data_IF_748047924111
#
_entry.id   IF_748047924111
#
_cell.length_a   1.000
_cell.length_b   1.000
_cell.length_c   1.000
_cell.angle_alpha   90.00
_cell.angle_beta   90.00
_cell.angle_gamma   90.00
#
_symmetry.space_group_name_H-M   'P 1'
#
loop_
_entity.id
_entity.type
_entity.pdbx_description
1 polymer ?
#
# COMPACT_ATOMS: atom_id res chain seq x y z
N UNK A 1 -3.33 -5.68 -0.06
CA UNK A 1 -3.80 -6.99 0.57
C UNK A 1 -4.37 -7.05 2.07
N UNK A 2 -5.44 -8.21 2.41
CA UNK A 2 -5.83 -7.29 3.60
C UNK A 2 -5.98 -8.58 4.72
N UNK A 3 -4.69 -8.63 5.76
CA UNK A 3 -4.71 -9.03 7.00
C UNK A 3 -5.81 -9.53 8.18
N UNK A 4 -6.55 -9.95 8.28
CA UNK A 4 -7.92 -9.93 9.59
C UNK A 4 -7.80 -11.15 10.39
N UNK A 5 -7.09 -10.85 11.64
CA UNK A 5 -6.53 -11.55 12.62
C UNK A 5 -7.92 -11.39 13.56
N UNK A 6 -9.02 -11.90 13.58
CA UNK A 6 -9.76 -11.79 14.43
C UNK A 6 -9.66 -12.76 16.10
N UNK A 7 -9.32 -11.76 17.12
CA UNK A 7 -9.25 -11.55 18.35
C UNK A 7 -10.75 -12.26 18.67
N UNK A 8 -11.25 -13.56 19.09
CA UNK A 8 -12.50 -13.95 19.48
C UNK A 8 -12.43 -12.87 20.78
N UNK A 9 -13.85 -12.29 20.97
CA UNK A 9 -14.23 -11.49 21.89
C UNK A 9 -14.81 -9.52 21.67
N UNK A 10 -14.52 -8.82 20.81
CA UNK A 10 -14.84 -7.79 20.73
C UNK A 10 -15.52 -6.86 19.98
N UNK A 11 -16.63 -6.47 20.09
CA UNK A 11 -17.75 -5.48 18.96
C UNK A 11 -17.46 -5.07 18.53
N UNK A 12 -17.34 -4.82 16.60
CA UNK A 12 -17.40 -4.11 16.05
C UNK A 12 -15.87 -2.89 15.91
N UNK A 13 -14.76 -3.62 15.44
CA UNK A 13 -13.39 -2.40 15.52
C UNK A 13 -14.03 -1.47 14.30
N UNK A 14 -13.87 -0.22 14.45
CA UNK A 14 -13.40 0.77 13.66
C UNK A 14 -12.50 0.73 12.84
N UNK A 15 -12.43 0.72 11.44
CA UNK A 15 -11.50 0.54 10.32
C UNK A 15 -11.16 1.37 9.47
N UNK A 16 -9.78 2.22 9.91
CA UNK A 16 -9.37 3.43 9.05
C UNK A 16 -8.10 2.22 7.54
N UNK A 17 -8.12 2.18 6.42
CA UNK A 17 -6.96 1.69 5.53
C UNK A 17 -6.77 2.63 4.69
N UNK A 18 -5.07 2.82 4.24
CA UNK A 18 -4.29 3.48 3.90
C UNK A 18 -4.01 2.78 2.56
N UNK A 19 -4.20 3.72 1.54
CA UNK A 19 -4.08 2.50 0.52
C UNK A 19 -2.74 3.31 -0.85
N UNK A 20 -2.69 2.72 -1.40
CA UNK A 20 -2.56 3.59 -3.15
C UNK A 20 -3.34 2.99 -4.36
N UNK A 21 -4.27 2.45 -3.82
CA UNK A 21 -5.20 1.81 -4.98
C UNK A 21 -4.90 0.96 -6.01
N UNK A 22 -3.86 0.31 -6.15
CA UNK A 22 -3.53 -0.63 -7.25
C UNK A 22 -4.32 -1.88 -7.00
N UNK A 23 -4.39 -2.82 -8.22
CA UNK A 23 -5.40 -3.87 -8.35
C UNK A 23 -5.35 -4.59 -7.23
N UNK A 24 -4.65 -5.23 -6.43
CA UNK A 24 -4.69 -6.23 -5.20
C UNK A 24 -5.46 -4.89 -4.09
N UNK A 25 -4.97 -3.95 -4.08
CA UNK A 25 -5.60 -2.77 -2.98
C UNK A 25 -7.06 -2.63 -2.97
N UNK A 26 -7.70 -2.79 -4.24
CA UNK A 26 -9.35 -2.32 -4.41
C UNK A 26 -9.59 -3.74 -4.08
N UNK A 27 -8.96 -5.00 -4.12
CA UNK A 27 -9.74 -6.61 -4.32
C UNK A 27 -9.85 -6.99 -2.56
N UNK A 28 -8.48 -6.29 -1.70
CA UNK A 28 -8.81 -5.90 -0.19
C UNK A 28 -9.60 -4.65 -0.32
N UNK A 29 -10.36 -4.14 -0.91
CA UNK A 29 -11.32 -2.96 -0.19
C UNK A 29 -12.86 -3.56 -0.42
N UNK A 30 -12.64 -4.68 -1.78
CA UNK A 30 -14.24 -5.26 -1.97
C UNK A 30 -14.18 -6.35 -0.63
N UNK A 31 -13.47 -7.08 -0.36
CA UNK A 31 -13.58 -8.09 0.77
C UNK A 31 -13.67 -7.41 2.05
N UNK A 32 -13.10 -6.29 2.46
CA UNK A 32 -13.71 -5.46 3.83
C UNK A 32 -15.07 -4.91 3.81
N UNK A 33 -15.50 -3.93 3.25
CA UNK A 33 -16.74 -3.87 2.30
C UNK A 33 -17.56 -5.22 2.47
N UNK A 34 -17.44 -6.16 1.72
CA UNK A 34 -18.42 -7.60 2.19
C UNK A 34 -17.92 -8.07 3.53
N UNK A 35 -17.30 -7.69 4.66
CA UNK A 35 -17.39 -8.03 5.98
C UNK A 35 -18.35 -7.62 6.64
N UNK A 36 -19.08 -8.13 7.61
CA UNK A 36 -20.11 -7.90 8.43
C UNK A 36 -19.55 -6.99 9.43
N UNK A 37 -20.83 -5.58 9.31
CA UNK A 37 -20.13 -4.02 9.80
C UNK A 37 -20.08 -4.09 11.68
N UNK A 38 -20.95 -5.32 11.91
CA UNK A 38 -21.02 -5.40 13.51
C UNK A 38 -19.92 -6.08 14.26
N UNK A 39 -18.79 -6.73 13.28
CA UNK A 39 -17.42 -7.09 13.34
C UNK A 39 -16.44 -6.15 13.05
N UNK A 40 -16.56 -5.57 11.96
CA UNK A 40 -15.17 -4.59 10.97
C UNK A 40 -16.33 -3.47 10.30
N UNK A 41 -16.09 -2.46 10.96
CA UNK A 41 -16.66 -1.35 10.38
C UNK A 41 -15.96 0.06 9.58
N UNK A 42 -15.82 0.01 8.68
CA UNK A 42 -14.68 0.33 7.69
C UNK A 42 -15.35 1.74 7.83
N UNK A 43 -14.48 2.79 8.52
CA UNK A 43 -15.12 4.17 8.78
C UNK A 43 -14.56 5.44 7.45
N UNK A 44 -13.49 5.08 6.86
CA UNK A 44 -12.22 5.57 6.29
C UNK A 44 -10.94 4.79 5.32
N UNK A 45 -10.84 5.47 4.49
CA UNK A 45 -9.93 5.01 2.99
C UNK A 45 -9.45 6.84 2.82
N UNK A 46 -7.85 6.14 2.84
CA UNK A 46 -6.60 7.29 2.85
C UNK A 46 -6.17 6.97 1.62
N UNK A 47 -5.73 7.78 1.19
CA UNK A 47 -4.91 7.30 -0.38
C UNK A 47 -3.95 7.94 -0.34
N UNK A 48 -2.71 6.84 -0.63
CA UNK A 48 -1.03 7.62 -0.83
C UNK A 48 -1.33 7.70 -2.31
N UNK A 49 -1.09 8.64 -2.73
CA UNK A 49 -0.28 9.11 -4.13
C UNK A 49 1.21 8.74 -4.14
N UNK A 50 1.98 8.86 -3.37
CA UNK A 50 3.45 8.74 -3.60
C UNK A 50 3.80 7.43 -3.93
N UNK A 51 2.60 6.24 -3.98
CA UNK A 51 2.49 4.85 -4.49
C UNK A 51 1.79 4.65 -5.83
N UNK A 52 1.17 3.55 -6.28
CA UNK A 52 0.95 3.63 -7.66
C UNK A 52 -0.01 3.96 -8.84
N UNK A 53 -0.77 4.62 -7.50
CA UNK A 53 -1.94 5.53 -8.43
C UNK A 53 -1.92 7.11 -8.50
N UNK A 54 -2.69 7.65 -9.66
CA UNK A 54 -2.81 9.25 -9.79
C UNK A 54 -3.97 9.36 -8.75
N UNK A 55 -3.82 10.77 -7.93
CA UNK A 55 -4.91 10.84 -6.99
C UNK A 55 -6.17 11.09 -7.87
N UNK A 56 -6.45 11.44 -8.87
CA UNK A 56 -7.69 11.68 -9.54
C UNK A 56 -8.37 10.27 -10.13
N UNK A 57 -7.41 9.68 -10.36
CA UNK A 57 -7.99 8.30 -10.87
C UNK A 57 -8.32 7.83 -9.75
N UNK A 58 -7.62 7.26 -8.56
CA UNK A 58 -7.31 6.45 -7.48
C UNK A 58 -9.11 7.19 -6.54
N UNK A 59 -9.27 8.11 -6.34
CA UNK A 59 -10.35 8.97 -5.69
C UNK A 59 -11.90 8.48 -6.39
N UNK A 60 -11.59 8.49 -7.46
CA UNK A 60 -12.84 8.33 -8.61
C UNK A 60 -13.08 7.30 -8.23
N UNK A 61 -12.15 6.17 -8.44
CA UNK A 61 -12.42 4.17 -8.30
C UNK A 61 -12.76 4.06 -6.76
N UNK A 62 -12.47 4.35 -5.94
CA UNK A 62 -12.57 4.18 -4.20
C UNK A 62 -14.48 4.65 -4.73
N UNK A 63 -14.92 5.64 -4.56
CA UNK A 63 -15.94 6.69 -4.94
C UNK A 63 -16.95 5.54 -5.37
N UNK A 64 -16.64 5.23 -6.94
CA UNK A 64 -17.26 4.23 -8.17
C UNK A 64 -17.28 3.11 -7.19
N UNK A 65 -16.72 2.08 -6.46
CA UNK A 65 -16.96 1.21 -5.30
C UNK A 65 -17.61 1.51 -4.66
N UNK A 66 -17.64 2.47 -3.27
CA UNK A 66 -18.48 2.42 -2.61
C UNK A 66 -19.93 2.94 -2.96
N UNK A 67 -19.99 3.43 -4.04
CA UNK A 67 -21.76 4.00 -4.73
C UNK A 67 -21.98 2.27 -4.83
N UNK A 68 -21.08 1.38 -5.57
CA UNK A 68 -21.71 -0.04 -6.16
C UNK A 68 -21.77 -0.58 -4.72
N UNK A 69 -21.72 -0.52 -3.24
CA UNK A 69 -21.31 -1.12 -2.68
C UNK A 69 -22.43 -0.69 -1.26
N UNK A 70 -22.94 0.53 -1.82
CA UNK A 70 -24.18 1.08 -0.75
C UNK A 70 -23.20 2.05 0.18
N UNK A 71 -21.79 2.25 0.38
CA UNK A 71 -20.86 2.65 1.28
C UNK A 71 -20.79 4.11 1.13
N UNK A 72 -21.71 5.00 0.79
CA UNK A 72 -21.44 6.70 0.10
C UNK A 72 -21.06 7.19 1.69
N UNK A 73 -21.71 6.39 2.98
CA UNK A 73 -21.12 6.92 4.17
C UNK A 73 -19.45 7.03 4.59
N UNK A 74 -18.84 5.81 4.04
CA UNK A 74 -17.12 6.24 4.24
C UNK A 74 -16.83 7.27 3.82
N UNK A 75 -15.75 7.50 4.50
CA UNK A 75 -14.78 9.07 4.46
C UNK A 75 -13.53 8.94 3.61
N UNK A 76 -13.37 9.46 2.58
CA UNK A 76 -12.19 9.54 1.53
C UNK A 76 -11.71 10.66 1.70
N UNK A 77 -9.73 10.25 2.19
CA UNK A 77 -8.87 11.34 1.87
C UNK A 77 -8.20 11.34 0.88
N UNK A 78 -7.33 11.61 0.28
CA UNK A 78 -6.44 11.94 -0.47
C UNK A 78 -5.48 13.17 -0.22
N UNK A 79 -3.99 12.83 -0.53
CA UNK A 79 -2.97 13.58 0.23
C UNK A 79 -3.17 15.24 0.48
N UNK A 80 -2.52 16.16 0.21
CA UNK A 80 -3.04 17.30 0.75
C UNK A 80 -1.80 18.14 0.56
N UNK A 81 -1.81 19.57 0.21
CA UNK A 81 -0.67 20.76 -0.59
C UNK A 81 0.43 21.09 0.37
N UNK A 82 0.06 21.01 1.72
CA UNK A 82 0.99 21.52 3.08
C UNK A 82 2.41 20.61 2.84
N UNK A 83 3.29 21.15 3.23
CA UNK A 83 4.52 20.80 3.49
C UNK A 83 5.08 20.56 4.59
N UNK A 84 6.33 20.56 4.62
CA UNK A 84 7.33 20.64 5.93
C UNK A 84 8.32 21.33 5.95
N UNK A 85 8.72 22.37 6.87
CA UNK A 85 9.09 23.67 6.89
C UNK A 85 10.90 23.24 6.75
N UNK A 86 11.66 23.83 6.98
CA UNK A 86 13.05 23.38 7.04
C UNK A 86 13.50 23.12 8.43
N UNK A 87 12.36 23.86 9.37
CA UNK A 87 12.64 23.48 10.57
C UNK A 87 12.14 22.35 11.19
N UNK A 88 11.59 21.38 10.51
CA UNK A 88 10.54 20.27 10.84
C UNK A 88 8.93 20.49 11.34
N UNK A 89 8.98 21.56 11.15
CA UNK A 89 6.87 22.05 11.33
C UNK A 89 6.74 21.25 10.28
N UNK A 90 5.85 20.63 10.39
CA UNK A 90 4.86 19.78 9.92
C UNK A 90 3.47 21.21 9.72
N UNK A 91 3.09 21.33 8.62
CA UNK A 91 1.80 22.32 7.90
C UNK A 91 0.29 21.71 8.09
N UNK A 92 -0.59 22.35 8.87
CA UNK A 92 -2.08 21.87 8.12
C UNK A 92 -1.75 21.43 6.80
N UNK A 93 -2.89 20.18 6.19
CA UNK A 93 -3.30 19.64 4.62
C UNK A 93 -1.26 19.09 4.52
N UNK A 94 -0.65 18.51 5.15
CA UNK A 94 0.09 17.64 4.75
C UNK A 94 -0.03 16.16 4.65
N UNK A 95 0.06 15.81 3.21
CA UNK A 95 0.57 13.93 2.85
C UNK A 95 0.26 13.60 1.66
N UNK A 96 0.06 12.35 1.65
CA UNK A 96 0.46 11.74 0.13
C UNK A 96 1.01 11.84 -0.96
N UNK A 97 1.61 12.43 -1.38
CA UNK A 97 2.17 13.31 -2.83
C UNK A 97 3.77 12.96 -2.54
N UNK A 98 4.29 13.19 -1.62
CA UNK A 98 6.01 13.37 -1.37
C UNK A 98 6.02 12.32 -0.24
N UNK A 99 7.23 11.26 -0.24
CA UNK A 99 8.15 11.03 1.28
C UNK A 99 8.21 11.94 1.70
N UNK A 100 8.78 11.81 3.00
CA UNK A 100 8.86 13.05 4.34
C UNK A 100 10.38 13.83 3.92
N UNK A 101 11.16 12.20 3.89
CA UNK A 101 12.48 13.43 3.31
C UNK A 101 12.66 13.96 1.91
N UNK A 102 11.44 13.78 1.09
CA UNK A 102 11.46 14.59 0.09
C UNK A 102 10.50 15.65 -0.06
N UNK A 103 10.25 15.99 1.03
CA UNK A 103 9.28 17.92 1.20
C UNK A 103 10.05 18.91 0.68
N UNK A 104 11.32 18.45 0.15
CA UNK A 104 11.66 20.36 -0.42
C UNK A 104 11.77 20.63 -1.99
N UNK A 105 11.92 21.72 -2.49
CA UNK A 105 12.21 22.42 -3.24
C UNK A 105 12.88 22.03 -4.19
N UNK A 106 13.26 20.82 -4.73
CA UNK A 106 14.22 20.26 -5.39
C UNK A 106 14.14 19.88 -6.96
N UNK A 107 14.56 20.47 -7.96
CA UNK A 107 14.04 19.83 -9.43
C UNK A 107 15.10 19.22 -9.86
N UNK A 108 16.79 19.05 -9.30
CA UNK A 108 17.44 18.03 -9.71
C UNK A 108 18.40 17.76 -8.28
N UNK A 109 18.85 16.30 -8.36
CA UNK A 109 19.68 15.85 -7.49
C UNK A 109 18.41 15.53 -6.05
N UNK A 110 18.37 14.31 -5.66
CA UNK A 110 17.89 13.97 -4.40
C UNK A 110 16.06 13.20 -4.25
N UNK A 111 15.85 13.00 -5.84
CA UNK A 111 14.53 12.45 -5.84
C UNK A 111 14.55 10.92 -6.21
N UNK A 112 14.86 10.48 -5.06
CA UNK A 112 15.23 8.71 -5.00
C UNK A 112 13.90 7.73 -4.85
N UNK A 113 13.05 7.85 -3.51
CA UNK A 113 11.98 7.57 -3.60
C UNK A 113 10.93 8.42 -4.24
N UNK A 114 10.92 9.41 -4.46
CA UNK A 114 9.45 9.72 -5.46
C UNK A 114 9.91 9.38 -6.76
N UNK A 115 10.87 8.64 -7.39
CA UNK A 115 10.90 8.21 -8.59
C UNK A 115 11.28 7.02 -8.25
N UNK A 116 10.63 5.69 -7.25
CA UNK A 116 10.49 4.79 -7.50
C UNK A 116 9.75 4.06 -8.60
N UNK A 117 8.70 4.51 -8.39
CA UNK A 117 7.48 3.84 -9.40
C UNK A 117 7.57 4.48 -10.98
N UNK A 118 7.55 3.82 -11.81
CA UNK A 118 7.86 5.04 -13.28
C UNK A 118 6.75 5.40 -13.57
N UNK A 119 6.77 6.26 -13.77
CA UNK A 119 5.35 7.31 -14.37
C UNK A 119 4.75 6.77 -15.62
N UNK A 120 5.70 6.13 -16.63
CA UNK A 120 5.13 5.19 -17.95
C UNK A 120 5.01 4.01 -17.70
N UNK A 121 5.12 3.13 -19.06
CA UNK A 121 5.30 1.50 -18.79
C UNK A 121 5.35 0.87 -17.59
N UNK A 122 5.25 0.02 -16.98
CA UNK A 122 5.37 -0.74 -15.45
C UNK A 122 5.20 0.26 -14.63
N UNK A 123 4.48 1.11 -14.07
CA UNK A 123 4.14 1.85 -13.65
C UNK A 123 3.20 2.38 -13.64
N UNK A 124 2.36 4.38 -13.12
CA UNK A 124 1.34 4.79 -12.67
C UNK A 124 0.57 4.89 -13.82
N UNK A 125 0.90 4.55 -15.15
CA UNK A 125 0.65 4.73 -15.94
C UNK A 125 -0.35 3.32 -16.58
N UNK A 126 0.12 2.25 -16.51
CA UNK A 126 -0.50 1.01 -16.52
C UNK A 126 -1.64 0.29 -15.42
N UNK A 127 -1.39 0.77 -14.02
CA UNK A 127 -2.44 1.20 -13.07
C UNK A 127 -3.47 1.70 -13.44
N UNK A 128 -3.21 3.00 -13.95
CA UNK A 128 -4.59 4.19 -13.92
C UNK A 128 -4.96 3.97 -15.62
N UNK A 129 -4.26 3.32 -16.75
CA UNK A 129 -4.97 2.10 -17.35
C UNK A 129 -6.42 1.57 -17.34
N UNK A 130 -6.85 1.25 -16.17
CA UNK A 130 -8.01 0.62 -15.69
C UNK A 130 -8.92 1.54 -15.78
N UNK A 131 -8.69 2.73 -15.95
CA UNK A 131 -9.62 4.13 -16.18
C UNK A 131 -11.15 3.59 -17.29
N UNK A 132 -10.37 3.48 -18.43
CA UNK A 132 -11.60 2.60 -19.10
C UNK A 132 -12.87 1.55 -18.28
N UNK A 133 -11.51 0.54 -18.38
CA UNK A 133 -12.86 -0.17 -17.40
C UNK A 133 -13.57 0.53 -16.41
N UNK A 134 -12.94 1.13 -15.33
CA UNK A 134 -13.84 1.90 -14.12
C UNK A 134 -14.74 2.44 -15.05
N UNK A 135 -15.00 3.36 -15.61
CA UNK A 135 -16.10 4.11 -16.12
C UNK A 135 -16.83 3.04 -16.61
N UNK A 136 -16.70 2.23 -17.92
CA UNK A 136 -17.51 1.79 -18.40
C UNK A 136 -18.46 0.40 -17.40
N UNK A 137 -17.36 -0.03 -16.27
CA UNK A 137 -17.93 -1.30 -15.78
C UNK A 137 -18.45 -0.52 -14.29
N UNK A 138 -17.79 0.02 -13.65
CA UNK A 138 -18.45 0.47 -12.51
C UNK A 138 -19.70 1.34 -11.92
N UNK A 139 -20.79 1.45 -11.66
CA UNK A 139 -21.75 2.52 -11.46
C UNK A 139 -21.05 4.04 -10.63
N UNK A 140 -21.17 4.93 -11.34
CA UNK A 140 -20.90 6.37 -11.01
C UNK A 140 -21.74 6.85 -10.11
N UNK A 141 -21.28 7.60 -8.75
CA UNK A 141 -22.15 8.08 -7.90
C UNK A 141 -22.52 9.23 -7.86
N UNK A 142 -23.40 9.95 -7.19
CA UNK A 142 -22.35 11.75 -6.79
C UNK A 142 -21.40 12.52 -6.47
N UNK A 143 -20.25 11.32 -5.51
CA UNK A 143 -19.35 11.97 -5.42
C UNK A 143 -18.60 11.56 -6.64
N UNK A 144 -17.49 12.55 -6.59
CA UNK A 144 -16.09 13.25 -7.73
C UNK A 144 -14.95 13.52 -7.16
N UNK A 145 -14.08 12.97 -7.83
CA UNK A 145 -12.45 13.90 -7.28
C UNK A 145 -13.11 15.24 -7.88
N UNK A 146 -12.56 16.57 -6.57
CA UNK A 146 -12.61 17.72 -6.75
C UNK A 146 -11.30 18.42 -6.04
N UNK A 147 -10.34 18.68 -7.04
CA UNK A 147 -8.62 18.81 -6.38
C UNK A 147 -8.67 20.17 -5.14
N UNK A 148 -9.56 21.16 -5.24
CA UNK A 148 -9.88 22.30 -4.03
C UNK A 148 -10.60 21.78 -2.98
N UNK A 149 -11.16 20.46 -3.16
CA UNK A 149 -12.31 20.30 -2.34
C UNK A 149 -12.40 18.73 -1.67
N UNK A 150 -11.45 18.04 -2.19
CA UNK A 150 -11.13 16.60 -1.92
C UNK A 150 -10.91 16.67 -0.41
N UNK A 151 -11.43 16.32 0.81
CA UNK A 151 -10.93 15.86 1.90
C UNK A 151 -8.61 15.71 2.04
N UNK A 152 -8.15 16.20 2.84
CA UNK A 152 -6.94 15.78 2.94
C UNK A 152 -6.56 14.50 3.98
N UNK A 153 -5.97 13.64 3.41
CA UNK A 153 -5.50 12.60 4.06
C UNK A 153 -5.42 13.06 6.00
N UNK A 154 -4.72 14.04 6.25
CA UNK A 154 -4.83 14.34 7.36
C UNK A 154 -6.09 14.95 8.13
N UNK A 155 -7.16 15.36 7.06
CA UNK A 155 -8.14 15.68 7.93
C UNK A 155 -9.00 14.65 8.22
N UNK A 156 -8.88 13.49 7.56
CA UNK A 156 -9.53 12.20 7.43
C UNK A 156 -9.42 11.27 8.51
N UNK A 157 -8.08 11.36 9.07
CA UNK A 157 -7.37 10.29 9.63
C UNK A 157 -7.96 11.31 11.02
N UNK A 158 -7.34 12.27 10.99
CA UNK A 158 -7.76 13.01 12.63
C UNK A 158 -9.04 12.46 12.79
N UNK A 159 -10.10 12.43 11.83
CA UNK A 159 -11.38 12.90 12.40
C UNK A 159 -12.28 11.76 12.78
N UNK A 160 -11.33 10.51 11.79
CA UNK A 160 -11.49 9.13 12.31
C UNK A 160 -10.73 8.29 13.66
N UNK A 161 -9.68 9.10 13.67
CA UNK A 161 -9.01 8.13 14.99
C UNK A 161 -9.76 8.98 15.92
N UNK A 162 -9.59 10.41 15.88
CA UNK A 162 -10.21 11.42 17.29
C UNK A 162 -11.61 10.60 18.02
N UNK A 163 -12.58 10.09 17.07
CA UNK A 163 -13.91 9.64 16.97
C UNK A 163 -13.47 8.97 17.88
N UNK A 164 -12.80 7.78 18.29
CA UNK A 164 -13.01 6.34 18.67
C UNK A 164 -11.82 5.36 18.45
N UNK A 165 -11.24 4.07 19.59
CA UNK A 165 -11.11 3.04 19.46
C UNK A 165 -10.86 2.79 17.60
N UNK A 166 -9.64 2.63 17.00
CA UNK A 166 -9.33 2.61 15.63
C UNK A 166 -8.45 1.64 15.40
N UNK A 167 -8.58 0.60 14.43
CA UNK A 167 -7.23 -0.38 13.60
C UNK A 167 -6.82 -0.04 12.47
N UNK A 168 -6.04 0.02 12.31
CA UNK A 168 -5.13 0.96 10.88
C UNK A 168 -4.80 0.16 9.83
N UNK A 169 -4.89 -0.28 8.72
CA UNK A 169 -4.67 -1.22 7.79
C UNK A 169 -3.76 -0.20 6.54
N UNK A 170 -2.36 -0.29 6.80
CA UNK A 170 -1.43 0.07 5.95
C UNK A 170 -0.92 -0.95 4.83
N UNK A 171 -1.68 -0.51 3.68
CA UNK A 171 -1.36 -1.43 2.66
C UNK A 171 -0.82 -0.80 1.06
N UNK A 172 0.13 0.45 1.61
CA UNK A 172 0.85 1.57 0.85
C UNK A 172 1.55 2.15 1.85
N UNK A 173 2.75 2.90 0.87
CA UNK A 173 3.76 3.96 1.64
C UNK A 173 3.04 3.87 2.51
N UNK A 174 3.85 4.28 4.28
CA UNK A 174 3.32 4.63 5.19
C UNK A 174 3.38 6.33 5.63
N UNK A 175 4.12 7.30 4.74
CA UNK A 175 4.18 8.53 4.63
C UNK A 175 2.56 9.26 5.24
N UNK A 176 1.67 8.94 4.65
CA UNK A 176 0.42 9.41 5.28
C UNK A 176 0.24 8.98 7.16
N UNK A 177 0.45 7.87 7.17
CA UNK A 177 0.55 7.62 8.75
C UNK A 177 1.21 8.09 9.65
N UNK A 178 2.49 8.18 9.12
CA UNK A 178 3.75 8.83 9.86
C UNK A 178 3.56 9.98 9.92
N UNK A 179 3.01 10.89 9.06
CA UNK A 179 2.57 12.51 8.92
C UNK A 179 1.36 12.50 10.16
N UNK A 180 0.88 11.58 10.26
CA UNK A 180 -0.82 11.40 11.42
C UNK A 180 -0.03 11.78 12.47
N UNK A 181 0.91 10.88 13.28
CA UNK A 181 1.66 10.33 14.12
C UNK A 181 2.42 11.33 14.51
N UNK A 182 3.39 11.81 13.58
CA UNK A 182 4.27 12.96 14.07
C UNK A 182 3.42 13.92 14.43
N UNK A 183 2.10 15.08 14.18
CA UNK A 183 1.45 16.03 14.31
C UNK A 183 0.15 15.64 14.99
N UNK A 184 0.41 14.33 15.64
CA UNK A 184 -0.46 13.77 16.25
C UNK A 184 -0.52 13.19 17.01
N UNK A 185 0.30 13.26 17.97
CA UNK A 185 1.10 12.35 19.26
C UNK A 185 0.18 11.87 20.36
N UNK A 186 -0.88 12.65 20.50
CA UNK A 186 -2.20 12.47 21.54
C UNK A 186 -3.39 11.56 21.41
N UNK A 187 -3.47 11.72 19.54
CA UNK A 187 -4.46 10.63 19.28
C UNK A 187 -3.58 9.32 19.09
N UNK A 188 -2.45 8.98 19.11
CA UNK A 188 -1.77 7.29 18.88
C UNK A 188 -2.33 6.30 19.65
N UNK A 189 -3.10 6.72 20.88
CA UNK A 189 -4.02 6.36 22.37
C UNK A 189 -5.12 5.43 21.53
N UNK A 190 -5.60 5.97 20.40
CA UNK A 190 -6.92 5.21 19.89
C UNK A 190 -6.78 4.84 18.40
N UNK A 191 -5.08 4.06 18.63
CA UNK A 191 -4.92 2.95 17.25
C UNK A 191 -4.85 2.13 18.17
N UNK A 192 -5.27 1.15 18.15
CA UNK A 192 -5.64 -0.23 18.53
C UNK A 192 -4.57 -1.23 18.59
N UNK A 193 -4.68 -1.05 17.21
CA UNK A 193 -3.61 -1.87 16.24
C UNK A 193 -3.49 -1.29 14.63
N UNK A 194 -2.16 -1.93 14.09
CA UNK A 194 -1.45 -1.61 12.58
C UNK A 194 -1.23 -3.03 12.24
N UNK A 195 -2.10 -2.85 10.91
CA UNK A 195 -1.57 -4.37 10.03
C UNK A 195 -0.38 -3.49 8.71
N UNK A 196 0.31 -4.02 8.71
CA UNK A 196 1.08 -3.17 7.76
C UNK A 196 1.65 -4.34 6.25
N UNK A 197 1.10 -4.36 4.86
CA UNK A 197 1.63 -4.91 4.32
C UNK A 197 3.00 -4.44 3.93
N UNK A 198 4.32 -5.18 3.67
CA UNK A 198 5.19 -4.28 3.24
C UNK A 198 6.43 -4.96 3.81
N UNK A 199 7.51 -5.02 3.35
CA UNK A 199 8.78 -5.21 3.59
C UNK A 199 9.18 -6.80 3.28
N UNK A 200 10.61 -7.20 3.35
CA UNK A 200 10.81 -8.71 3.70
C UNK A 200 11.75 -9.13 4.55
N UNK A 201 11.38 -9.92 5.16
CA UNK A 201 11.83 -10.91 6.94
C UNK A 201 12.68 -11.95 6.44
N UNK A 202 12.27 -12.87 5.79
CA UNK A 202 13.13 -14.32 5.74
C UNK A 202 13.32 -14.14 4.30
N UNK A 203 12.25 -13.52 3.71
CA UNK A 203 11.99 -14.22 1.79
C UNK A 203 12.84 -14.34 0.89
N UNK A 204 12.99 -15.85 0.76
CA UNK A 204 13.77 -16.51 0.70
C UNK A 204 13.22 -16.36 -1.77
N UNK A 205 14.73 -16.03 -2.75
CA UNK A 205 14.59 -16.07 -3.46
C UNK A 205 13.56 -17.11 -4.01
N UNK A 206 12.05 -16.71 -4.74
CA UNK A 206 11.30 -17.49 -4.95
C UNK A 206 12.18 -18.28 -6.36
N UNK A 207 12.25 -19.43 -6.65
CA UNK A 207 12.98 -20.06 -7.45
C UNK A 207 12.83 -20.05 -8.92
N UNK A 208 11.43 -19.13 -9.61
CA UNK A 208 10.83 -18.98 -10.38
C UNK A 208 11.52 -18.51 -11.52
N UNK A 209 12.58 -17.83 -11.72
CA UNK A 209 13.45 -16.92 -13.21
C UNK A 209 14.57 -17.87 -13.40
N UNK A 210 15.26 -17.97 -12.76
CA UNK A 210 16.54 -19.04 -12.94
C UNK A 210 16.25 -20.29 -12.26
N UNK A 211 15.83 -21.71 -13.13
CA UNK A 211 15.47 -22.85 -12.22
C UNK A 211 17.47 -22.81 -12.06
N UNK A 212 17.41 -24.11 -11.74
CA UNK A 212 18.66 -25.13 -10.96
C UNK A 212 19.09 -25.40 -12.51
N UNK A 213 18.56 -26.09 -13.42
CA UNK A 213 18.68 -26.49 -14.70
C UNK A 213 19.05 -25.95 -16.17
N UNK A 214 19.10 -24.55 -15.56
CA UNK A 214 19.56 -23.37 -16.98
C UNK A 214 20.94 -23.63 -17.46
N UNK A 215 21.59 -22.78 -18.60
CA UNK A 215 22.94 -22.62 -18.52
C UNK A 215 23.05 -21.84 -18.21
N UNK A 216 24.74 -21.33 -17.94
CA UNK A 216 24.86 -19.97 -17.75
C UNK A 216 24.71 -18.80 -17.62
N UNK A 217 23.61 -18.54 -19.05
CA UNK A 217 23.27 -17.42 -19.67
C UNK A 217 22.06 -16.99 -19.06
N UNK A 218 21.58 -17.48 -18.02
CA UNK A 218 20.20 -16.90 -17.18
C UNK A 218 21.05 -15.87 -16.20
N UNK A 219 20.19 -14.71 -16.34
CA UNK A 219 20.71 -12.92 -16.03
C UNK A 219 19.18 -13.21 -14.89
N UNK A 220 19.15 -13.12 -13.93
CA UNK A 220 18.22 -13.34 -12.50
C UNK A 220 17.50 -11.92 -13.02
N UNK A 221 16.54 -12.39 -13.34
CA UNK A 221 15.91 -10.61 -13.70
C UNK A 221 14.54 -10.77 -12.45
N UNK A 222 13.79 -9.94 -11.94
CA UNK A 222 12.87 -9.72 -10.87
C UNK A 222 12.70 -11.05 -9.84
N UNK A 223 12.72 -12.25 -10.52
CA UNK A 223 12.65 -13.11 -9.34
C UNK A 223 13.85 -13.99 -8.75
N UNK A 224 14.07 -13.93 -7.92
CA UNK A 224 15.89 -13.63 -7.21
C UNK A 224 15.80 -13.12 -6.03
N UNK A 225 15.36 -12.14 -5.92
CA UNK A 225 15.56 -11.33 -4.55
C UNK A 225 14.81 -11.15 -3.56
N UNK A 226 15.13 -10.93 -2.59
CA UNK A 226 14.39 -10.45 -0.93
C UNK A 226 13.10 -9.96 -0.80
N UNK A 227 13.36 -8.61 -1.55
CA UNK A 227 12.49 -7.59 -2.05
C UNK A 227 12.15 -7.96 -3.76
N UNK A 228 11.35 -6.41 -3.63
CA UNK A 228 10.54 -6.40 -4.75
C UNK A 228 10.76 -5.22 -5.73
N UNK A 229 12.01 -4.43 -5.74
CA UNK A 229 12.62 -2.83 -6.54
C UNK A 229 12.92 -3.28 -8.02
N UNK A 230 11.71 -3.54 -8.89
CA UNK A 230 12.43 -3.95 -10.09
C UNK A 230 12.88 -2.71 -11.00
N UNK A 231 12.79 -1.47 -10.46
CA UNK A 231 13.32 -0.31 -11.11
C UNK A 231 14.72 -0.62 -10.27
N UNK A 232 15.61 -0.87 -9.41
CA UNK A 232 16.43 -0.77 -8.62
C UNK A 232 16.73 -1.77 -8.15
N UNK A 233 16.25 -3.40 -8.40
CA UNK A 233 16.80 -4.40 -7.98
C UNK A 233 18.22 -4.65 -7.43
N UNK A 234 19.55 -3.92 -8.67
CA UNK A 234 20.55 -4.28 -8.63
C UNK A 234 21.43 -3.61 -7.94
N UNK A 235 20.83 -2.21 -7.21
CA UNK A 235 21.57 -1.46 -6.14
C UNK A 235 21.01 -2.01 -4.76
N UNK A 236 19.51 -2.55 -4.74
CA UNK A 236 19.09 -2.45 -3.94
C UNK A 236 17.63 -3.90 -3.88
N UNK A 237 18.65 -5.37 -3.74
CA UNK A 237 17.82 -6.08 -3.88
C UNK A 237 17.22 -7.17 -2.52
N UNK A 238 16.86 -6.14 -1.43
CA UNK A 238 16.08 -6.11 -0.25
C UNK A 238 15.18 -5.66 0.16
N UNK A 239 14.82 -4.12 -0.61
CA UNK A 239 13.47 -3.22 -0.37
C UNK A 239 12.35 -3.72 -0.62
N UNK A 240 11.48 -3.49 -0.18
CA UNK A 240 9.77 -3.74 -0.75
C UNK A 240 9.49 -2.21 -0.76
N UNK A 241 8.63 -2.39 -2.16
CA UNK A 241 8.15 -0.58 -2.54
C UNK A 241 7.36 -0.46 -1.48
N UNK A 242 6.48 -0.16 -0.98
CA UNK A 242 5.89 0.54 0.45
C UNK A 242 6.65 0.53 1.46
N UNK A 243 7.41 0.28 1.50
CA UNK A 243 8.50 0.76 2.58
C UNK A 243 9.87 1.41 2.02
N UNK A 244 10.13 1.27 0.89
CA UNK A 244 11.15 1.77 0.13
C UNK A 244 10.69 3.05 -0.39
N UNK A 245 9.24 3.65 -0.83
CA UNK A 245 8.82 4.66 -1.13
C UNK A 245 9.22 5.85 -0.23
N UNK A 246 8.91 5.34 1.30
CA UNK A 246 9.07 6.28 2.82
C UNK A 246 9.72 5.43 3.47
N UNK A 247 11.12 5.22 3.45
CA UNK A 247 12.03 4.15 4.92
C UNK A 247 11.72 5.31 5.82
N UNK A 248 11.57 6.29 6.05
CA UNK A 248 11.48 7.10 7.47
C UNK A 248 10.50 7.18 8.00
N UNK A 249 8.93 7.07 6.93
CA UNK A 249 7.81 6.85 7.83
C UNK A 249 7.70 5.65 8.19
N UNK A 250 7.91 4.83 7.49
CA UNK A 250 7.82 2.93 7.99
C UNK A 250 8.41 2.98 9.20
N UNK A 251 10.08 3.64 9.62
CA UNK A 251 10.78 3.51 10.49
C UNK A 251 9.79 4.17 12.02
N UNK A 252 8.68 5.43 11.33
CA UNK A 252 8.23 5.98 12.67
C UNK A 252 7.34 5.42 12.98
N UNK A 253 6.11 4.52 11.92
CA UNK A 253 5.26 3.52 12.49
C UNK A 253 5.92 2.37 13.34
N UNK A 254 6.74 1.78 12.66
CA UNK A 254 7.17 0.29 13.12
C UNK A 254 7.86 0.79 14.75
N UNK A 255 8.27 2.06 14.61
CA UNK A 255 8.81 2.26 16.33
C UNK A 255 7.52 3.17 17.17
N UNK A 256 6.39 3.73 16.31
CA UNK A 256 5.73 4.13 17.07
C UNK A 256 5.59 3.63 18.57
N UNK A 257 5.69 2.34 18.74
CA UNK A 257 4.97 1.69 20.06
C UNK A 257 3.36 1.44 20.32
N UNK A 258 2.39 1.52 19.04
CA UNK A 258 1.35 0.48 18.88
C UNK A 258 1.91 -0.74 18.29
N UNK A 259 0.77 -1.35 18.63
CA UNK A 259 1.08 -2.94 18.45
C UNK A 259 1.37 -3.38 16.58
N UNK A 260 1.79 -3.52 16.05
CA UNK A 260 2.03 -3.87 14.72
C UNK A 260 1.88 -5.26 14.30
N UNK A 261 1.49 -5.29 13.32
CA UNK A 261 1.47 -6.82 12.65
C UNK A 261 1.80 -6.70 10.84
N UNK A 262 2.91 -7.31 10.78
CA UNK A 262 3.40 -6.50 9.68
C UNK A 262 3.23 -8.15 8.98
N UNK A 263 2.90 -8.17 7.81
CA UNK A 263 2.70 -9.16 6.74
C UNK A 263 3.59 -9.02 5.15
N UNK A 264 4.99 -9.84 5.16
CA UNK A 264 5.64 -9.23 4.34
C UNK A 264 5.33 -10.17 3.09
N UNK A 265 6.44 -10.09 1.77
CA UNK A 265 6.93 -10.90 1.31
C UNK A 265 6.53 -12.12 1.44
N UNK A 266 7.34 -12.29 2.40
CA UNK A 266 7.60 -14.09 2.41
C UNK A 266 6.07 -14.59 3.22
N UNK A 267 4.89 -14.31 3.26
CA UNK A 267 3.50 -14.76 3.87
C UNK A 267 3.25 -14.24 2.19
N UNK A 268 3.02 -13.67 1.59
CA UNK A 268 2.13 -13.32 0.17
C UNK A 268 2.79 -13.86 -0.96
N UNK A 269 4.01 -14.55 -0.94
CA UNK A 269 5.07 -15.51 -1.85
C UNK A 269 4.81 -16.82 -1.79
N UNK A 270 3.67 -17.05 -0.66
CA UNK A 270 3.27 -18.17 -0.27
C UNK A 270 1.96 -18.63 -1.10
N UNK A 271 1.18 -17.15 -1.96
CA UNK A 271 -0.12 -17.74 -2.67
C UNK A 271 0.18 -16.82 -3.69
N UNK A 272 0.92 -17.59 -4.82
CA UNK A 272 0.60 -17.07 -6.23
C UNK A 272 -0.57 -16.85 -6.82
N UNK A 273 -1.12 -15.98 -7.41
CA UNK A 273 -2.06 -16.08 -8.68
C UNK A 273 -1.80 -17.17 -9.90
N UNK A 274 -2.45 -18.50 -9.66
CA UNK A 274 -1.79 -19.63 -10.13
C UNK A 274 -3.01 -19.84 -11.98
N UNK A 275 -2.42 -19.92 -13.02
CA UNK A 275 -3.65 -20.50 -13.73
C UNK A 275 -4.79 -20.89 -13.59
N UNK A 276 -5.03 -21.97 -12.55
CA UNK A 276 -5.85 -23.00 -12.09
C UNK A 276 -6.83 -21.55 -11.62
N UNK A 277 -6.26 -20.94 -10.72
CA UNK A 277 -6.85 -19.74 -9.67
C UNK A 277 -7.61 -18.49 -10.97
N UNK A 278 -7.02 -18.42 -11.61
CA UNK A 278 -7.33 -17.29 -13.13
C UNK A 278 -9.35 -18.48 -13.62
N UNK A 279 -8.17 -19.49 -14.13
CA UNK A 279 -9.57 -20.09 -14.51
C UNK A 279 -10.94 -20.57 -13.77
N UNK A 280 -10.51 -20.88 -12.44
CA UNK A 280 -11.51 -20.83 -11.34
C UNK A 280 -12.50 -19.57 -11.57
N UNK A 281 -11.39 -18.28 -10.96
CA UNK A 281 -12.42 -16.75 -10.97
C UNK A 281 -12.80 -16.86 -11.82
N UNK A 282 -12.72 -17.02 -13.52
CA UNK A 282 -13.26 -17.06 -14.41
C UNK A 282 -14.92 -17.69 -14.80
N UNK A 283 -14.83 -18.50 -14.13
CA UNK A 283 -16.26 -19.66 -13.84
C UNK A 283 -16.95 -19.07 -13.32
N UNK A 284 -16.27 -18.50 -11.86
CA UNK A 284 -17.14 -17.67 -10.55
C UNK A 284 -17.14 -16.70 -10.48
N UNK A 285 -17.55 -15.69 -11.44
CA UNK A 285 -17.60 -14.52 -11.08
C UNK A 285 -19.36 -14.00 -11.36
N UNK A 286 -20.05 -14.57 -10.08
CA UNK A 286 -21.31 -14.12 -10.03
C UNK A 286 -21.73 -12.49 -9.80
N UNK A 287 -20.98 -11.82 -8.79
CA UNK A 287 -21.42 -10.94 -8.52
C UNK A 287 -20.68 -9.79 -9.37
N UNK A 288 -20.92 -8.56 -9.14
CA UNK A 288 -20.46 -7.13 -10.28
C UNK A 288 -18.75 -7.06 -9.57
N UNK A 289 -18.70 -7.24 -8.36
CA UNK A 289 -17.49 -6.99 -7.53
C UNK A 289 -16.32 -7.91 -7.84
N UNK A 290 -16.76 -9.02 -7.93
CA UNK A 290 -15.87 -10.25 -8.55
C UNK A 290 -15.61 -10.33 -9.77
N UNK A 291 -16.89 -9.81 -11.07
CA UNK A 291 -16.56 -9.59 -12.54
C UNK A 291 -15.58 -8.08 -12.22
N UNK A 292 -15.43 -7.34 -11.71
CA UNK A 292 -14.56 -5.98 -12.13
C UNK A 292 -13.33 -6.52 -11.66
N UNK A 293 -13.23 -7.43 -10.15
CA UNK A 293 -11.97 -7.97 -10.11
C UNK A 293 -11.41 -8.58 -10.60
N UNK A 294 -12.00 -9.42 -11.44
CA UNK A 294 -11.49 -10.36 -12.73
C UNK A 294 -11.00 -10.12 -13.88
N UNK A 295 -11.78 -8.40 -14.51
CA UNK A 295 -11.24 -7.87 -15.66
C UNK A 295 -10.36 -7.16 -15.24
N UNK A 296 -10.13 -6.60 -14.09
CA UNK A 296 -8.91 -6.13 -13.63
C UNK A 296 -7.27 -7.14 -13.27
N UNK A 297 -7.78 -8.09 -13.22
CA UNK A 297 -6.70 -9.42 -12.91
C UNK A 297 -6.98 -9.61 -14.50
N UNK A 298 -7.07 -10.02 -15.24
CA UNK A 298 -6.92 -10.52 -16.55
C UNK A 298 -6.67 -9.07 -17.23
N UNK A 299 -6.61 -8.12 -17.45
CA UNK A 299 -6.39 -7.05 -17.71
C UNK A 299 -4.21 -6.74 -17.21
N UNK A 300 -4.12 -6.73 -16.41
CA UNK A 300 -2.83 -6.63 -15.36
C UNK A 300 -2.12 -8.34 -15.96
N UNK A 301 -2.50 -9.07 -15.73
CA UNK A 301 -1.74 -10.28 -16.46
C UNK A 301 -1.71 -10.47 -17.88
N UNK A 302 -2.62 -9.66 -18.97
CA UNK A 302 -2.14 -9.57 -20.67
C UNK A 302 -1.68 -7.93 -20.71
N UNK A 303 -1.57 -7.72 -20.09
CA UNK A 303 -0.45 -6.97 -20.02
C UNK A 303 1.01 -6.46 -19.03
N UNK A 304 1.42 -8.10 -18.51
CA UNK A 304 2.63 -8.24 -17.74
C UNK A 304 4.11 -8.50 -18.70
N UNK A 305 5.17 -7.99 -18.37
CA UNK A 305 5.95 -7.54 -19.07
C UNK A 305 6.81 -9.03 -19.18
N UNK A 306 6.52 -10.07 -19.46
CA UNK A 306 6.94 -11.23 -19.23
C UNK A 306 5.65 -12.68 -19.11
N UNK A 307 6.13 -13.77 -19.51
CA UNK A 307 5.36 -14.89 -19.38
C UNK A 307 4.87 -15.80 -17.71
N UNK A 308 6.25 -14.64 -16.51
CA UNK A 308 5.94 -15.23 -15.88
C UNK A 308 4.73 -14.88 -14.82
N UNK A 309 3.35 -14.09 -15.50
CA UNK A 309 2.58 -13.45 -14.38
C UNK A 309 1.95 -14.78 -13.28
N UNK A 310 1.78 -15.84 -13.93
CA UNK A 310 1.48 -16.98 -12.63
C UNK A 310 2.49 -17.36 -11.62
N UNK A 311 3.32 -17.12 -12.06
CA UNK A 311 4.36 -17.42 -11.24
C UNK A 311 5.06 -16.54 -10.33
N UNK A 312 4.94 -14.97 -10.31
CA UNK A 312 5.22 -13.96 -9.57
C UNK A 312 4.30 -12.80 -9.16
N UNK A 313 2.78 -12.76 -9.53
CA UNK A 313 2.04 -12.05 -8.71
C UNK A 313 1.67 -13.38 -7.83
N UNK A 314 1.01 -12.07 -6.59
CA UNK A 314 0.37 -12.92 -5.29
C UNK A 314 -0.64 -11.92 -5.19
N UNK A 315 -1.85 -12.40 -4.79
CA UNK A 315 -2.97 -11.73 -3.57
C UNK A 315 -2.90 -12.67 -2.29
N UNK A 316 -2.84 -11.85 -1.34
CA UNK A 316 -3.55 -12.84 -0.35
C UNK A 316 -4.90 -11.99 0.07
N UNK A 317 -6.13 -12.79 0.25
CA UNK A 317 -7.30 -12.37 0.69
C UNK A 317 -7.65 -13.14 2.19
N UNK A 318 -7.03 -13.79 2.71
CA UNK A 318 -7.83 -14.34 3.58
C UNK A 318 -6.33 -14.86 4.00
N UNK A 319 -5.90 -15.05 5.74
CA UNK A 319 -5.11 -14.93 6.61
C UNK A 319 -5.05 -15.70 7.28
N UNK A 320 -6.46 -16.24 7.68
CA UNK A 320 -6.10 -17.85 8.71
C UNK A 320 -5.31 -19.02 8.38
N UNK A 321 -4.30 -19.04 7.26
CA UNK A 321 -3.39 -19.87 7.22
C UNK A 321 -1.98 -19.21 7.43
N UNK A 322 -1.90 -18.85 8.17
CA UNK A 322 -0.62 -17.91 8.87
C UNK A 322 0.02 -17.87 10.20
N UNK A 323 0.31 -18.03 10.23
CA UNK A 323 1.86 -18.49 11.87
C UNK A 323 1.95 -16.63 12.38
N UNK A 324 1.66 -16.35 13.45
CA UNK A 324 2.09 -14.80 13.79
C UNK A 324 3.09 -14.83 14.41
N UNK A 325 4.68 -13.88 14.12
CA UNK A 325 5.59 -14.40 15.30
C UNK A 325 5.62 -12.56 15.34
N UNK A 326 6.59 -12.99 16.49
CA UNK A 326 6.76 -11.72 17.54
C UNK A 326 8.29 -11.21 16.42
N UNK A 327 8.72 -10.21 16.11
CA UNK A 327 9.53 -9.77 15.83
C UNK A 327 9.90 -8.06 15.75
N UNK A 328 11.54 -8.11 15.97
CA UNK A 328 12.21 -6.82 16.21
C UNK A 328 12.10 -6.35 14.21
N UNK A 329 11.85 -5.29 13.92
CA UNK A 329 12.14 -5.01 12.62
C UNK A 329 12.86 -3.36 13.09
N UNK A 330 13.95 -3.64 12.05
CA UNK A 330 14.73 -2.49 11.69
C UNK A 330 14.91 -2.05 10.25
N UNK A 331 14.48 -0.80 10.11
CA UNK A 331 14.92 0.02 8.59
C UNK A 331 16.40 0.48 7.90
N UNK A 332 17.04 -0.16 7.59
CA UNK A 332 18.19 0.48 7.16
C UNK A 332 18.57 1.41 6.06
N UNK A 333 18.06 2.32 6.07
CA UNK A 333 18.36 3.69 5.81
C UNK A 333 18.88 5.04 5.93
N UNK A 334 19.59 4.54 7.29
CA UNK A 334 19.98 5.76 8.19
C UNK A 334 21.46 5.21 7.89
N UNK A 335 22.32 4.36 7.81
CA UNK A 335 24.00 4.19 8.03
C UNK A 335 24.51 5.14 6.74
N UNK A 336 24.14 6.03 6.33
CA UNK A 336 25.37 6.39 5.21
C UNK A 336 25.34 7.98 5.40
N UNK A 337 24.12 9.04 6.67
CA UNK A 337 24.65 10.52 6.47
C UNK A 337 25.42 10.66 8.02
N UNK A 338 25.60 10.13 8.62
CA UNK A 338 26.11 10.08 9.55
C UNK A 338 28.20 10.27 10.23
N UNK A 339 28.39 9.20 9.46
CA UNK A 339 29.66 8.96 9.56
C UNK A 339 31.33 9.85 8.95
N UNK A 340 30.05 11.61 7.94
CA UNK A 340 31.05 12.28 7.61
C UNK A 340 31.65 13.48 8.98
N UNK A 341 31.11 13.42 10.16
CA UNK A 341 31.91 14.17 11.05
C UNK A 341 33.03 13.57 11.74
N UNK A 342 33.60 14.40 11.50
CA UNK A 342 34.95 13.71 12.03
C UNK A 342 34.91 14.08 13.19
N UNK A 343 35.62 12.53 14.00
CA UNK A 343 35.18 12.97 15.64
C UNK A 343 36.55 13.95 16.34
N UNK A 344 35.65 15.15 17.18
CA UNK A 344 36.39 16.15 17.61
C UNK A 344 37.58 15.23 18.67
N UNK A 345 38.49 14.91 18.57
CA UNK A 345 39.27 14.44 19.81
C UNK A 345 39.83 15.71 20.38
N UNK A 346 39.18 15.95 21.47
CA UNK A 346 39.72 16.65 22.75
C UNK A 346 38.81 16.64 24.09
#
# INVERSE_FOLDING_TARGET
MVLILLANGVKGHRILVDTDMDTDDFFALFYLLKLNTSQMDLKAITISTNGWTDAGHAVNQVYDMLYMMGRDDIAVGVGGEGGILHNGTILPNVGGYLPIIDQGNATAGYCRYRQAIPVGPGGRLDIDSNFGFRKSFLPQGKRHYSPLRQPTVQQVMINTISSGPTVVFLIASHTNFALFLLSNPHLKKNVEHIYIMGGGVRSKNPTGCCPQNVSSSCQPQQCGDIGNLFTDYTSNPYAEFNFFMDPFAAYQVIHSGIPVTLVPLDATNTIPVTEKFIEIFEKNQYTYEAQYCFKSLKMARDTWFDDQFNTIYFVLLNAELFYVGLLYVWCSCFNHAETTQPARRK
#
